data_IF_856736925517
#
_entry.id   IF_856736925517
#
_cell.length_a   1.000
_cell.length_b   1.000
_cell.length_c   1.000
_cell.angle_alpha   90.00
_cell.angle_beta   90.00
_cell.angle_gamma   90.00
#
_symmetry.space_group_name_H-M   'P 1'
#
loop_
_entity.id
_entity.type
_entity.pdbx_description
1 polymer ?
#
# COMPACT_ATOMS: atom_id res chain seq x y z
N UNK A 1 -18.11 9.45 -2.60
CA UNK A 1 -17.10 10.04 -1.55
C UNK A 1 -17.93 11.68 -2.34
N UNK A 2 -17.33 12.93 -1.02
CA UNK A 2 -17.35 14.06 -1.79
C UNK A 2 -15.99 14.30 -2.62
N UNK A 3 -16.43 15.20 -3.26
CA UNK A 3 -15.18 15.72 -4.06
C UNK A 3 -13.41 16.13 -3.07
N UNK A 4 -13.48 16.62 -1.96
CA UNK A 4 -12.43 16.79 -1.09
C UNK A 4 -12.29 15.21 -0.62
N UNK A 5 -12.88 14.54 0.04
CA UNK A 5 -12.48 13.31 -0.14
C UNK A 5 -12.12 12.59 -1.05
N UNK A 6 -12.34 12.46 -1.92
CA UNK A 6 -11.52 11.58 -3.42
C UNK A 6 -9.79 12.35 -3.82
N UNK A 7 -9.92 14.15 -3.36
CA UNK A 7 -8.85 14.50 -3.64
C UNK A 7 -7.43 14.10 -2.13
N UNK A 8 -8.22 13.93 -1.11
CA UNK A 8 -7.44 13.37 -0.17
C UNK A 8 -6.80 12.16 -0.12
N UNK A 9 -7.61 11.16 -0.46
CA UNK A 9 -7.54 10.09 -1.15
C UNK A 9 -6.39 10.07 -1.48
N UNK A 10 -6.99 10.42 -3.10
CA UNK A 10 -5.92 10.24 -4.23
C UNK A 10 -4.57 11.07 -4.15
N UNK A 11 -4.14 12.14 -3.42
CA UNK A 11 -3.33 12.61 -2.57
C UNK A 11 -2.03 11.97 -1.99
N UNK A 12 -2.96 10.87 -0.99
CA UNK A 12 -2.47 10.22 -0.25
C UNK A 12 -1.98 9.14 -0.46
N UNK A 13 -2.09 8.61 -2.01
CA UNK A 13 -1.89 7.55 -2.75
C UNK A 13 -0.57 7.90 -3.49
N UNK A 14 -0.29 9.37 -4.39
CA UNK A 14 0.36 10.21 -4.65
C UNK A 14 1.73 9.96 -3.93
N UNK A 15 1.33 10.30 -2.38
CA UNK A 15 2.67 10.63 -1.29
C UNK A 15 3.00 8.94 -0.84
N UNK A 16 2.05 7.60 -1.06
CA UNK A 16 2.63 6.35 -1.36
C UNK A 16 3.65 6.36 -2.15
N UNK A 17 2.59 6.20 -3.57
CA UNK A 17 4.02 5.88 -4.85
C UNK A 17 4.91 6.97 -4.29
N UNK A 18 5.52 8.26 -3.64
CA UNK A 18 6.14 8.95 -4.20
C UNK A 18 7.37 7.83 -2.98
N UNK A 19 6.59 7.90 -1.84
CA UNK A 19 7.87 6.64 -1.07
C UNK A 19 8.16 5.47 -1.44
N UNK A 20 8.20 5.26 -2.58
CA UNK A 20 8.53 3.92 -3.23
C UNK A 20 9.65 4.27 -3.94
N UNK A 21 10.04 5.83 -4.97
CA UNK A 21 11.11 5.70 -5.64
C UNK A 21 12.13 5.68 -4.92
N UNK A 22 12.41 6.09 -3.48
CA UNK A 22 13.26 5.84 -2.51
C UNK A 22 14.32 4.55 -2.74
N UNK A 23 15.50 4.28 -2.13
CA UNK A 23 16.00 2.97 -1.82
C UNK A 23 15.26 2.00 -0.73
N UNK A 24 14.97 1.26 -0.34
CA UNK A 24 14.13 0.75 0.29
C UNK A 24 14.88 -0.61 0.89
N UNK A 25 16.00 -1.16 0.12
CA UNK A 25 16.80 -2.58 -0.08
C UNK A 25 17.84 -2.41 -0.10
N UNK A 26 19.02 -2.67 0.96
CA UNK A 26 20.34 -2.75 0.39
C UNK A 26 21.22 -3.41 1.83
N UNK A 27 22.44 -4.29 1.61
CA UNK A 27 23.02 -4.98 2.21
C UNK A 27 24.59 -3.82 2.13
N UNK A 28 25.32 -3.79 2.90
CA UNK A 28 26.77 -3.43 2.84
C UNK A 28 27.37 -3.31 1.47
N UNK A 29 27.80 -1.99 1.23
CA UNK A 29 28.72 -1.52 0.55
C UNK A 29 29.45 -2.84 -0.27
N UNK A 30 28.16 -2.90 -1.74
CA UNK A 30 28.65 -3.81 -2.89
C UNK A 30 27.51 -4.56 -3.68
N UNK A 31 26.62 -4.31 -2.75
CA UNK A 31 25.08 -5.39 -3.82
C UNK A 31 24.37 -4.61 -3.85
N UNK A 32 23.80 -4.74 -5.18
CA UNK A 32 23.10 -3.79 -5.80
C UNK A 32 21.94 -3.20 -4.77
N UNK A 33 22.20 -2.10 -4.49
CA UNK A 33 20.54 -1.29 -3.85
C UNK A 33 19.42 -1.41 -4.47
N UNK A 34 18.18 -1.49 -3.73
CA UNK A 34 16.87 -2.13 -4.60
C UNK A 34 16.24 -1.10 -4.13
N UNK A 35 15.61 -0.21 -5.06
CA UNK A 35 14.38 0.65 -4.91
C UNK A 35 13.32 0.32 -4.51
N UNK A 36 12.49 0.80 -3.95
CA UNK A 36 11.51 0.30 -3.65
C UNK A 36 10.28 0.38 -5.14
N UNK A 37 10.55 0.95 -6.16
CA UNK A 37 10.00 0.83 -7.61
C UNK A 37 10.12 -0.80 -7.97
N UNK A 38 10.82 -1.41 -7.03
CA UNK A 38 10.55 -2.95 -7.22
C UNK A 38 9.14 -3.33 -6.93
N UNK A 39 8.45 -2.62 -5.70
CA UNK A 39 6.83 -2.73 -5.50
C UNK A 39 6.03 -2.54 -6.07
N UNK A 40 6.70 -0.83 -6.49
CA UNK A 40 5.52 -0.21 -7.54
C UNK A 40 5.40 -0.87 -8.92
N UNK A 41 5.83 -1.41 -9.02
CA UNK A 41 5.76 -1.76 -10.48
C UNK A 41 5.71 -3.10 -10.68
N UNK A 42 5.00 -3.69 -9.64
CA UNK A 42 4.88 -5.13 -9.50
C UNK A 42 3.11 -5.27 -9.86
N UNK A 43 2.76 -6.29 -10.92
CA UNK A 43 1.43 -6.60 -11.17
C UNK A 43 0.27 -6.54 -10.51
N UNK A 44 0.50 -6.61 -9.05
CA UNK A 44 -0.10 -6.87 -8.26
C UNK A 44 -0.64 -5.25 -7.95
N UNK A 45 0.25 -4.98 -7.39
CA UNK A 45 0.42 -3.88 -6.77
C UNK A 45 0.05 -2.50 -7.57
N UNK A 46 0.24 -2.15 -9.16
CA UNK A 46 -0.61 -1.84 -9.83
C UNK A 46 -1.94 -2.13 -10.46
N UNK A 47 -2.17 -3.06 -9.82
CA UNK A 47 -3.89 -3.80 -9.90
C UNK A 47 -4.13 -2.74 -8.60
N UNK A 48 -3.71 -2.89 -7.67
CA UNK A 48 -4.09 -2.26 -6.57
C UNK A 48 -4.43 -0.82 -6.76
N UNK A 49 -3.27 0.00 -6.75
CA UNK A 49 -3.40 1.35 -7.39
C UNK A 49 -4.47 1.47 -8.81
N UNK A 50 -4.68 0.78 -9.54
CA UNK A 50 -5.61 1.15 -10.40
C UNK A 50 -6.87 0.96 -9.26
N UNK A 51 -7.21 0.00 -8.52
CA UNK A 51 -8.28 -0.48 -7.95
C UNK A 51 -8.86 0.37 -6.76
N UNK A 52 -7.61 1.10 -6.06
CA UNK A 52 -8.08 2.53 -5.91
C UNK A 52 -8.31 3.56 -6.57
N UNK A 53 -7.93 3.73 -7.41
CA UNK A 53 -8.32 4.75 -8.24
C UNK A 53 -9.98 5.03 -9.11
N UNK A 54 -10.30 3.30 -9.13
CA UNK A 54 -11.69 3.38 -9.99
C UNK A 54 -12.10 3.55 -8.55
N UNK A 55 -12.21 2.73 -7.44
CA UNK A 55 -12.86 3.16 -6.16
C UNK A 55 -13.17 4.83 -6.11
N UNK A 56 -12.21 5.35 -5.87
CA UNK A 56 -12.20 6.79 -5.43
C UNK A 56 -13.08 7.68 -6.63
N UNK A 57 -13.22 7.36 -8.07
CA UNK A 57 -13.23 8.40 -9.14
C UNK A 57 -14.98 8.07 -9.67
N UNK A 58 -14.43 6.51 -9.76
CA UNK A 58 -16.08 5.89 -10.64
C UNK A 58 -16.82 5.11 -9.79
N UNK A 59 -16.21 4.82 -8.46
CA UNK A 59 -16.81 3.66 -7.42
C UNK A 59 -18.09 4.34 -7.28
N UNK A 60 -19.20 3.87 -7.41
CA UNK A 60 -20.35 4.15 -6.48
C UNK A 60 -19.98 3.79 -4.92
N UNK A 61 -21.26 4.44 -3.90
CA UNK A 61 -20.58 4.59 -2.69
C UNK A 61 -20.29 3.02 -1.91
N UNK A 62 -20.97 2.04 -2.81
CA UNK A 62 -20.70 0.24 -2.50
C UNK A 62 -19.28 0.22 -2.33
N UNK A 63 -19.27 0.58 -3.75
CA UNK A 63 -17.47 -0.16 -3.81
C UNK A 63 -16.52 0.46 -4.63
N UNK A 64 -16.93 1.91 -3.70
CA UNK A 64 -15.76 2.81 -3.13
C UNK A 64 -14.79 2.59 -2.10
N UNK A 65 -15.66 2.04 -1.17
CA UNK A 65 -15.82 1.42 0.24
C UNK A 65 -14.55 0.16 -0.17
N UNK A 66 -15.19 -0.85 -0.45
CA UNK A 66 -14.62 -2.16 -1.03
C UNK A 66 -13.25 -2.38 -1.66
N UNK A 67 -13.04 -1.50 -2.99
CA UNK A 67 -12.26 -1.20 -3.85
C UNK A 67 -10.81 -0.68 -3.42
N UNK A 68 -10.93 0.82 -2.57
CA UNK A 68 -10.06 1.60 -2.05
C UNK A 68 -9.35 0.97 -0.69
N UNK A 69 -10.02 -0.40 0.47
CA UNK A 69 -9.39 -0.97 1.33
C UNK A 69 -8.82 -2.26 0.82
N UNK A 70 -9.48 -2.95 -0.52
CA UNK A 70 -8.54 -4.01 -0.96
C UNK A 70 -6.98 -3.57 -1.53
N UNK A 71 -7.52 -2.43 -2.24
CA UNK A 71 -5.97 -1.92 -3.13
C UNK A 71 -5.01 -1.14 -2.23
N UNK A 72 -5.70 -0.70 -0.80
CA UNK A 72 -4.58 -0.31 0.44
C UNK A 72 -3.90 -1.55 0.66
N UNK A 73 -4.99 -2.25 1.52
CA UNK A 73 -4.64 -3.86 2.18
C UNK A 73 -3.90 -4.27 1.23
N UNK A 74 -4.01 -4.60 -0.26
CA UNK A 74 -3.22 -5.18 -1.08
C UNK A 74 -1.29 -4.27 -1.28
N UNK A 75 -1.52 -3.41 -0.89
CA UNK A 75 -0.07 -2.66 -1.31
C UNK A 75 0.28 -2.73 -0.29
N UNK A 76 -0.11 -2.77 1.04
CA UNK A 76 0.64 -3.02 2.78
C UNK A 76 1.08 -4.20 2.63
N UNK A 77 0.22 -5.77 1.69
CA UNK A 77 0.33 -7.20 1.71
C UNK A 77 1.94 -7.21 0.73
N UNK A 78 2.10 -6.23 -0.09
CA UNK A 78 2.93 -5.88 -1.45
C UNK A 78 4.41 -5.56 -0.73
N UNK A 79 4.24 -4.45 -0.15
CA UNK A 79 5.27 -3.90 0.80
C UNK A 79 6.22 -4.76 1.69
N UNK A 80 5.40 -5.67 2.38
CA UNK A 80 5.37 -6.82 3.34
C UNK A 80 6.21 -8.05 2.42
N UNK A 81 5.48 -8.10 1.87
CA UNK A 81 6.00 -9.99 0.85
C UNK A 81 7.19 -9.45 0.65
N UNK A 82 7.23 -8.43 -0.25
CA UNK A 82 9.07 -7.78 -0.91
C UNK A 82 9.77 -7.88 0.24
N UNK A 83 9.62 -7.06 1.36
CA UNK A 83 9.87 -7.16 2.67
C UNK A 83 11.48 -8.50 3.35
N UNK A 84 9.94 -9.08 3.18
CA UNK A 84 10.50 -10.61 3.85
C UNK A 84 11.00 -11.83 2.58
N UNK A 85 11.45 -11.58 1.33
CA UNK A 85 11.24 -12.08 0.02
C UNK A 85 12.88 -11.80 -0.30
N UNK A 86 12.86 -9.93 -0.57
CA UNK A 86 13.84 -10.00 -1.31
C UNK A 86 15.26 -10.36 -1.50
N UNK A 87 16.11 -10.63 -0.15
CA UNK A 87 16.78 -10.83 0.34
C UNK A 87 17.12 -12.15 -0.05
N UNK A 88 16.18 -13.16 0.01
CA UNK A 88 16.84 -15.12 -0.91
C UNK A 88 17.09 -14.58 -1.87
N UNK A 89 16.29 -14.58 -3.40
CA UNK A 89 16.38 -14.29 -4.24
C UNK A 89 17.81 -13.86 -5.07
N UNK A 90 18.53 -12.53 -3.89
CA UNK A 90 19.58 -11.70 -4.28
C UNK A 90 20.65 -12.01 -3.43
N UNK A 91 20.77 -12.26 -2.08
CA UNK A 91 21.68 -12.70 -1.44
C UNK A 91 22.06 -13.87 -0.59
N UNK A 92 21.26 -14.28 0.14
CA UNK A 92 20.92 -15.16 1.07
C UNK A 92 20.39 -16.88 0.59
N UNK A 93 19.57 -17.01 -0.63
CA UNK A 93 18.91 -18.11 -0.79
C UNK A 93 18.51 -18.74 0.46
N UNK A 94 17.80 -17.84 1.57
CA UNK A 94 17.46 -18.42 2.69
C UNK A 94 16.59 -17.77 3.14
N UNK A 95 14.83 -17.85 3.34
CA UNK A 95 14.29 -17.18 4.71
C UNK A 95 14.84 -17.22 5.97
N UNK A 96 14.94 -15.35 6.08
CA UNK A 96 15.31 -14.98 7.50
C UNK A 96 15.08 -13.74 7.66
N UNK A 97 13.92 -13.69 8.74
CA UNK A 97 13.57 -12.26 9.64
C UNK A 97 14.64 -11.48 9.84
N UNK A 98 15.51 -11.84 10.56
CA UNK A 98 17.00 -11.04 10.52
C UNK A 98 17.61 -10.28 9.71
N UNK A 99 18.00 -11.02 9.04
CA UNK A 99 18.78 -10.48 7.68
C UNK A 99 17.48 -9.20 6.83
N UNK A 100 16.36 -9.50 6.81
CA UNK A 100 14.82 -8.64 5.99
C UNK A 100 14.88 -6.98 7.17
N UNK A 101 15.63 -7.03 8.02
CA UNK A 101 15.66 -6.21 9.14
C UNK A 101 16.83 -5.39 9.28
N UNK A 102 17.97 -6.21 9.16
CA UNK A 102 19.01 -5.61 9.21
C UNK A 102 19.67 -4.98 7.45
N UNK A 103 19.46 -5.36 6.50
CA UNK A 103 19.63 -5.04 5.29
C UNK A 103 18.07 -3.98 4.30
N UNK A 104 17.22 -3.63 5.46
CA UNK A 104 16.08 -2.61 4.85
C UNK A 104 16.53 -1.07 5.62
N UNK A 105 16.75 -0.55 3.99
CA UNK A 105 16.56 1.04 4.92
C UNK A 105 15.58 1.87 5.47
N UNK A 106 16.15 2.87 6.38
CA UNK A 106 15.28 3.45 7.23
C UNK A 106 13.92 3.70 6.39
N UNK A 107 14.13 4.39 4.83
CA UNK A 107 13.11 4.86 3.93
C UNK A 107 11.97 3.53 3.61
N UNK A 108 12.25 2.49 3.34
CA UNK A 108 11.34 1.41 4.06
C UNK A 108 10.16 1.53 4.66
N UNK A 109 10.71 1.99 6.06
CA UNK A 109 10.16 1.64 6.89
C UNK A 109 9.11 2.93 7.17
N UNK A 110 9.66 4.15 6.43
CA UNK A 110 8.72 5.07 6.04
C UNK A 110 7.79 5.49 5.17
N UNK A 111 8.19 4.41 4.08
CA UNK A 111 7.30 3.85 2.77
C UNK A 111 5.95 3.38 3.66
N UNK A 112 6.54 1.96 4.66
CA UNK A 112 5.40 1.57 4.95
C UNK A 112 4.55 1.84 6.08
N UNK A 113 5.25 2.88 7.01
CA UNK A 113 4.14 3.84 7.94
C UNK A 113 3.36 4.75 7.39
N UNK A 114 3.61 5.10 5.99
CA UNK A 114 2.75 6.33 5.44
C UNK A 114 2.00 5.61 4.36
N UNK A 115 2.11 4.29 3.51
CA UNK A 115 0.97 3.18 3.19
C UNK A 115 0.14 3.17 4.22
N UNK A 116 0.37 2.74 5.75
CA UNK A 116 -0.68 2.17 6.49
C UNK A 116 -1.13 3.36 7.04
N UNK A 117 -0.78 4.47 6.98
CA UNK A 117 -1.43 5.82 7.46
C UNK A 117 -2.42 6.48 6.57
N UNK A 118 -2.06 6.51 5.26
CA UNK A 118 -2.98 6.35 4.15
C UNK A 118 -4.25 5.38 3.83
N UNK A 119 -4.07 4.09 4.26
CA UNK A 119 -5.46 3.62 4.81
C UNK A 119 -5.97 3.80 5.22
N UNK A 120 -5.68 4.01 7.36
CA UNK A 120 -5.94 4.11 7.44
C UNK A 120 -7.00 5.55 7.96
N UNK A 121 -6.59 6.78 7.26
CA UNK A 121 -6.99 7.53 6.28
C UNK A 121 -8.32 7.39 5.73
N UNK A 122 -8.29 6.84 4.77
CA UNK A 122 -9.42 6.18 3.94
C UNK A 122 -10.61 5.50 5.20
N UNK A 123 -10.22 4.86 5.78
CA UNK A 123 -10.85 4.15 7.08
C UNK A 123 -11.83 5.15 7.26
N UNK A 124 -11.18 6.56 8.08
CA UNK A 124 -12.07 7.34 9.11
C UNK A 124 -12.62 8.30 7.86
N UNK A 125 -11.99 8.39 6.45
CA UNK A 125 -13.14 8.88 5.83
C UNK A 125 -15.12 7.95 5.16
N UNK A 126 -14.68 7.11 5.26
CA UNK A 126 -15.60 5.85 4.81
C UNK A 126 -16.59 5.67 6.20
N UNK A 127 -15.92 5.96 7.14
CA UNK A 127 -16.60 5.14 8.52
C UNK A 127 -18.06 5.41 8.45
N UNK A 128 -18.36 6.43 8.35
CA UNK A 128 -20.09 7.11 8.26
C UNK A 128 -20.61 6.26 7.19
N UNK A 129 -20.39 6.01 6.12
CA UNK A 129 -21.12 5.28 4.91
C UNK A 129 -20.68 3.94 5.20
N UNK A 130 -20.05 3.36 5.94
CA UNK A 130 -20.13 1.78 6.13
C UNK A 130 -21.05 1.80 7.11
N UNK A 131 -21.33 2.65 8.07
CA UNK A 131 -22.10 1.92 9.38
C UNK A 131 -24.11 2.44 8.74
N UNK A 132 -24.10 3.26 7.73
CA UNK A 132 -25.31 3.14 7.51
C UNK A 132 -25.57 2.44 6.29
N UNK A 133 -24.77 1.31 5.44
CA UNK A 133 -24.55 0.49 4.59
C UNK A 133 -24.71 -0.82 5.40
N UNK A 134 -24.25 -1.67 6.58
CA UNK A 134 -24.95 -2.34 7.55
C UNK A 134 -26.38 -2.19 7.76
N UNK A 135 -26.57 -1.19 8.96
CA UNK A 135 -27.92 -0.86 8.79
C UNK A 135 -29.14 -1.10 7.79
N UNK A 136 -28.57 -0.75 6.66
CA UNK A 136 -29.68 -0.76 5.95
C UNK A 136 -29.63 -2.32 4.69
N UNK A 137 -28.74 -3.63 5.13
CA UNK A 137 -29.00 -4.85 4.66
C UNK A 137 -29.51 -5.98 5.62
N UNK A 138 -29.42 -4.93 6.87
CA UNK A 138 -30.42 -5.65 8.19
C UNK A 138 -31.88 -5.53 8.14
N UNK A 139 -32.13 -4.44 7.05
CA UNK A 139 -33.75 -4.44 6.69
C UNK A 139 -34.49 -4.94 5.56
N UNK A 140 -33.11 -5.54 4.54
CA UNK A 140 -33.74 -6.96 3.63
C UNK A 140 -33.94 -7.92 3.99
#
# INVERSE_FOLDING_TARGET
MKIQERIIVTTSLLIVCGSMFFSWFGGSRGVQELSGTIVLLHPVTISCILAILIGVWAGGPKYSFLLTNLGFLGIIMMEVFYFLDWHIGTISGRFSITESFQMAYPEFYVGLTLTTAAYFCNLMIQKPRSASFLFRLDRV
#
